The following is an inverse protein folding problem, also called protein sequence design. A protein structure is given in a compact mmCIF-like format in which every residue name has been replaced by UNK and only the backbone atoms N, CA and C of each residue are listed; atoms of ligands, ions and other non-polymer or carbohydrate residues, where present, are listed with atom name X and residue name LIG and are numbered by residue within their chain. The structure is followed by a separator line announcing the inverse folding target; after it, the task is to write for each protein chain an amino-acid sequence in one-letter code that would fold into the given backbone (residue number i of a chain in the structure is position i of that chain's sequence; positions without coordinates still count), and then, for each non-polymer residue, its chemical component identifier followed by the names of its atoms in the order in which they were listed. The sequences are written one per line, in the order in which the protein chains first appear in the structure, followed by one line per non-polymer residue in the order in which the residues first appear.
data_IF_164737192096
#
_entry.id   IF_164737192096
#
_cell.length_a   1.000
_cell.length_b   1.000
_cell.length_c   1.000
_cell.angle_alpha   90.00
_cell.angle_beta   90.00
_cell.angle_gamma   90.00
#
_symmetry.space_group_name_H-M   'P 1'
#
loop_
_entity.id
_entity.type
_entity.pdbx_description
1 polymer ?
#
# COMPACT_ATOMS: atom_id res chain seq x y z
N UNK A 1 -24.53 -0.64 -9.82
CA UNK A 1 -23.90 -1.71 -9.35
C UNK A 1 -22.13 -1.47 -9.99
N UNK A 2 -21.23 -1.43 -9.30
CA UNK A 2 -19.92 -1.43 -10.48
C UNK A 2 -19.64 -2.95 -10.82
N UNK A 3 -19.18 -2.55 -12.32
CA UNK A 3 -18.89 -3.52 -13.48
C UNK A 3 -17.67 -4.41 -12.70
N UNK A 4 -17.38 -5.09 -13.09
CA UNK A 4 -16.21 -6.45 -12.40
C UNK A 4 -15.42 -5.61 -13.00
N UNK A 5 -14.95 -5.11 -14.00
CA UNK A 5 -14.19 -4.33 -15.07
C UNK A 5 -13.57 -2.89 -14.05
N UNK A 6 -14.57 -2.68 -13.58
CA UNK A 6 -14.56 -1.11 -12.63
C UNK A 6 -13.46 -1.16 -11.41
N UNK A 7 -13.66 -2.77 -10.94
CA UNK A 7 -13.05 -2.65 -9.34
C UNK A 7 -11.77 -2.74 -9.25
N UNK A 8 -11.59 -2.15 -8.16
CA UNK A 8 -9.75 -1.87 -8.17
C UNK A 8 -9.59 -2.97 -7.82
N UNK A 9 -9.56 -4.40 -6.75
CA UNK A 9 -9.57 -5.59 -6.32
C UNK A 9 -10.35 -6.68 -7.37
N UNK A 10 -9.50 -7.46 -8.01
CA UNK A 10 -9.88 -8.41 -8.86
C UNK A 10 -10.10 -9.53 -8.99
N UNK A 11 -8.87 -10.20 -7.97
CA UNK A 11 -9.22 -11.13 -6.67
C UNK A 11 -9.78 -11.68 -5.77
N UNK A 12 -10.91 -10.86 -5.27
CA UNK A 12 -10.87 -11.11 -3.80
C UNK A 12 -12.23 -11.92 -3.41
N UNK A 13 -12.00 -12.93 -4.78
CA UNK A 13 -13.08 -14.09 -4.78
C UNK A 13 -11.75 -15.27 -4.74
N UNK A 14 -10.84 -15.16 -5.27
CA UNK A 14 -9.38 -16.19 -5.15
C UNK A 14 -9.92 -16.99 -6.05
N UNK A 15 -10.29 -16.55 -7.25
CA UNK A 15 -10.04 -17.56 -8.49
C UNK A 15 -8.75 -16.94 -9.78
N UNK A 16 -8.23 -15.95 -9.44
CA UNK A 16 -7.37 -15.92 -10.47
C UNK A 16 -5.90 -15.87 -10.05
N UNK A 17 -5.42 -16.29 -8.60
CA UNK A 17 -4.47 -17.01 -8.14
C UNK A 17 -3.82 -15.51 -7.49
N UNK A 18 -2.82 -15.86 -6.32
CA UNK A 18 -2.22 -14.72 -5.76
C UNK A 18 -0.76 -14.57 -6.18
N UNK A 19 -0.25 -15.01 -6.87
CA UNK A 19 1.30 -15.30 -6.91
C UNK A 19 1.64 -14.04 -8.07
N UNK A 20 3.02 -13.56 -7.88
CA UNK A 20 3.34 -12.82 -9.17
C UNK A 20 3.16 -12.74 -10.53
N UNK A 21 2.94 -13.92 -11.15
CA UNK A 21 2.43 -14.04 -12.22
C UNK A 21 0.85 -14.06 -12.41
N UNK A 22 -0.06 -14.08 -11.52
CA UNK A 22 -1.08 -13.73 -11.57
C UNK A 22 -1.51 -12.47 -11.64
N UNK A 23 -0.67 -11.97 -10.73
CA UNK A 23 -0.67 -10.49 -10.71
C UNK A 23 -0.46 -9.82 -11.65
N UNK A 24 0.53 -9.96 -12.17
CA UNK A 24 0.84 -9.49 -13.49
C UNK A 24 -0.24 -9.15 -14.73
N UNK A 25 -1.00 -10.65 -14.30
CA UNK A 25 -1.91 -10.48 -15.76
C UNK A 25 -2.80 -9.92 -15.53
N UNK A 26 -3.13 -8.94 -14.16
CA UNK A 26 -3.97 -8.11 -13.97
C UNK A 26 -3.88 -7.24 -14.18
N UNK A 27 -2.71 -6.92 -13.89
CA UNK A 27 -2.19 -5.53 -14.49
C UNK A 27 -1.08 -4.32 -13.07
N UNK A 28 -1.16 -5.46 -12.40
CA UNK A 28 0.00 -5.09 -11.43
C UNK A 28 1.34 -5.26 -11.65
N UNK A 29 2.03 -4.45 -11.25
CA UNK A 29 3.72 -4.14 -11.80
C UNK A 29 4.09 -3.50 -13.04
N UNK A 30 2.99 -3.71 -13.75
CA UNK A 30 3.21 -3.46 -15.43
C UNK A 30 4.04 -1.78 -15.74
N UNK A 31 3.33 -0.51 -14.91
CA UNK A 31 3.83 0.47 -15.05
C UNK A 31 4.35 0.84 -13.99
N UNK A 32 4.88 0.26 -12.92
CA UNK A 32 6.00 0.41 -11.64
C UNK A 32 6.96 1.46 -11.92
N UNK A 33 7.82 1.15 -12.74
CA UNK A 33 9.05 1.69 -12.80
C UNK A 33 8.99 2.82 -13.45
N UNK A 34 7.76 2.92 -14.96
CA UNK A 34 7.81 3.84 -15.37
C UNK A 34 6.62 5.37 -14.53
N UNK A 35 6.46 4.83 -13.58
CA UNK A 35 5.48 5.53 -12.63
C UNK A 35 6.19 6.03 -11.99
N UNK A 36 7.17 5.71 -11.61
CA UNK A 36 8.47 5.84 -10.18
C UNK A 36 9.58 7.13 -11.32
N UNK A 37 9.74 6.49 -12.48
CA UNK A 37 10.57 7.24 -13.18
C UNK A 37 9.86 8.59 -13.61
N UNK A 38 8.66 9.03 -13.25
CA UNK A 38 8.35 10.45 -13.81
C UNK A 38 8.01 11.63 -12.32
N UNK A 39 9.15 10.97 -11.30
CA UNK A 39 9.51 11.40 -10.02
C UNK A 39 7.77 11.62 -8.85
N UNK A 40 8.48 12.36 -8.03
CA UNK A 40 8.22 11.88 -6.37
C UNK A 40 6.50 13.39 -6.90
N UNK A 41 7.26 14.13 -7.40
CA UNK A 41 6.00 15.63 -7.35
C UNK A 41 4.82 15.31 -8.47
N UNK A 42 5.14 14.44 -9.63
CA UNK A 42 4.50 14.11 -10.35
C UNK A 42 3.47 12.93 -9.78
N UNK A 43 3.71 11.91 -9.48
CA UNK A 43 3.05 11.01 -8.19
C UNK A 43 1.75 11.54 -7.33
N UNK A 44 2.45 12.49 -6.32
CA UNK A 44 1.74 13.25 -5.21
C UNK A 44 0.58 13.80 -6.18
N UNK A 45 0.68 14.62 -7.33
CA UNK A 45 0.28 15.61 -7.96
C UNK A 45 -1.43 14.27 -8.51
N UNK A 46 -0.78 13.35 -9.26
CA UNK A 46 -1.82 12.36 -9.79
C UNK A 46 -2.42 11.81 -8.59
N UNK A 47 -2.84 11.77 -7.61
CA UNK A 47 -3.09 11.56 -6.25
C UNK A 47 -4.21 12.34 -5.73
N UNK A 48 -3.44 13.65 -5.93
CA UNK A 48 -4.24 14.79 -5.62
C UNK A 48 -5.23 14.60 -6.63
N UNK A 49 -5.53 14.90 -8.02
CA UNK A 49 -6.11 14.81 -8.84
C UNK A 49 -7.15 13.63 -8.98
N UNK A 50 -6.37 12.66 -8.44
CA UNK A 50 -7.44 11.22 -8.45
C UNK A 50 -8.43 11.65 -6.98
N UNK A 51 -8.49 12.27 -6.38
CA UNK A 51 -9.30 12.49 -5.02
C UNK A 51 -9.06 11.21 -4.39
N UNK A 52 -7.88 10.51 -4.23
CA UNK A 52 -7.96 9.12 -3.24
C UNK A 52 -8.15 9.73 -1.91
N UNK A 53 -8.82 9.03 -1.47
CA UNK A 53 -9.19 9.59 0.15
C UNK A 53 -9.04 8.31 1.03
N UNK A 54 -8.39 8.55 2.31
CA UNK A 54 -7.86 7.77 3.54
C UNK A 54 -9.01 6.42 3.48
N UNK A 55 -9.13 5.22 4.03
CA UNK A 55 -9.99 4.48 4.14
C UNK A 55 -9.79 3.97 5.71
N UNK A 56 -9.32 4.90 6.79
CA UNK A 56 -9.65 4.68 7.79
C UNK A 56 -10.33 5.36 8.86
N UNK A 57 -11.50 5.96 8.04
CA UNK A 57 -12.30 6.79 8.73
C UNK A 57 -12.71 7.82 8.63
N UNK A 58 -11.70 8.49 8.25
CA UNK A 58 -11.60 10.03 8.72
C UNK A 58 -11.46 10.85 7.31
N UNK A 59 -11.50 9.99 6.10
CA UNK A 59 -11.68 10.38 4.68
C UNK A 59 -10.71 11.32 4.21
N UNK A 60 -9.65 11.85 5.04
CA UNK A 60 -8.12 12.74 4.62
C UNK A 60 -7.85 12.55 3.28
N UNK A 61 -7.61 13.47 2.03
CA UNK A 61 -7.41 13.42 1.22
C UNK A 61 -5.94 13.00 0.96
N UNK A 62 -4.88 11.80 0.53
CA UNK A 62 -4.35 10.98 0.19
C UNK A 62 -2.96 11.99 -0.35
N UNK A 63 -3.13 12.29 -1.63
CA UNK A 63 -2.37 12.85 -2.36
C UNK A 63 -2.43 14.83 -1.44
N UNK A 64 -2.66 15.25 -0.33
CA UNK A 64 -2.62 16.48 0.23
C UNK A 64 -2.16 16.15 1.54
N UNK A 65 -1.94 14.72 2.48
CA UNK A 65 -1.33 13.86 3.28
C UNK A 65 0.35 13.88 2.70
N UNK A 66 0.63 13.22 1.51
CA UNK A 66 1.53 12.99 0.77
C UNK A 66 2.59 14.45 0.69
N UNK A 67 2.07 15.12 0.38
CA UNK A 67 2.52 16.59 0.03
C UNK A 67 2.82 17.09 1.38
N UNK A 68 3.00 16.77 2.55
CA UNK A 68 3.06 17.18 3.35
C UNK A 68 4.59 16.58 4.12
N UNK A 69 4.97 15.30 3.55
CA UNK A 69 5.86 14.48 3.79
C UNK A 69 7.36 15.24 3.00
N UNK A 70 8.55 14.84 3.81
CA UNK A 70 9.26 15.86 4.18
C UNK A 70 9.85 15.77 2.77
N UNK A 71 10.46 16.97 1.92
CA UNK A 71 11.04 16.95 0.59
C UNK A 71 12.28 16.51 0.27
N UNK A 72 13.30 16.27 1.73
CA UNK A 72 14.41 16.01 1.47
C UNK A 72 14.77 15.11 2.57
N UNK A 73 15.37 13.79 2.04
CA UNK A 73 15.88 13.00 3.64
C UNK A 73 16.37 13.72 4.86
N UNK A 74 16.38 13.53 5.76
CA UNK A 74 16.96 14.26 6.77
C UNK A 74 17.98 13.05 7.78
N UNK A 75 18.15 13.76 8.95
CA UNK A 75 19.04 12.54 9.81
C UNK A 75 18.13 11.35 10.57
N UNK A 76 17.01 11.99 10.40
CA UNK A 76 15.92 10.67 10.93
C UNK A 76 15.13 10.13 9.88
N UNK A 77 15.36 8.62 10.09
CA UNK A 77 14.66 7.73 8.94
C UNK A 77 13.33 8.02 8.91
N UNK A 78 12.67 7.78 8.03
CA UNK A 78 11.14 7.92 7.82
C UNK A 78 10.19 6.39 7.68
N UNK A 79 9.70 5.88 8.22
CA UNK A 79 8.87 4.39 8.01
C UNK A 79 7.61 4.92 7.13
N UNK A 80 7.04 3.86 6.47
CA UNK A 80 5.72 3.48 6.08
C UNK A 80 5.24 2.48 7.10
N UNK A 81 4.69 2.68 7.85
CA UNK A 81 3.48 1.55 8.50
C UNK A 81 2.29 1.35 8.13
N UNK A 82 2.04 -0.26 7.67
CA UNK A 82 0.54 -0.32 6.99
C UNK A 82 -0.32 -0.85 8.41
N UNK A 83 -0.98 -0.37 8.35
CA UNK A 83 -2.25 -0.89 9.32
C UNK A 83 -3.00 -2.04 8.86
N UNK A 84 -2.63 -2.88 9.07
CA UNK A 84 -3.94 -4.12 8.23
C UNK A 84 -4.84 -4.86 10.10
N UNK A 85 -4.79 -4.18 10.72
CA UNK A 85 -6.20 -4.29 11.85
C UNK A 85 -7.42 -4.34 11.35
N UNK A 86 -8.08 -4.99 11.76
CA UNK A 86 -9.53 -5.09 11.77
C UNK A 86 -10.15 -5.59 13.05
N UNK A 87 -9.93 -4.60 14.13
CA UNK A 87 -10.74 -4.97 15.17
C UNK A 87 -12.34 -4.59 15.35
N UNK A 88 -13.05 -4.10 14.06
CA UNK A 88 -14.17 -4.48 14.48
C UNK A 88 -14.66 -5.21 14.05
N UNK A 89 -15.98 -5.79 14.68
CA UNK A 89 -17.09 -7.08 14.74
C UNK A 89 -17.62 -6.89 12.92
N UNK A 90 -17.37 -7.98 12.02
CA UNK A 90 -17.97 -7.85 10.84
C UNK A 90 -17.08 -7.47 9.72
N UNK A 91 -15.98 -7.08 9.91
CA UNK A 91 -15.05 -6.55 9.40
C UNK A 91 -13.90 -7.68 8.49
N UNK A 92 -13.86 -7.24 7.28
CA UNK A 92 -12.94 -8.53 6.75
C UNK A 92 -12.11 -7.75 5.07
N UNK A 93 -11.98 -6.78 4.95
CA UNK A 93 -11.69 -6.09 3.87
C UNK A 93 -9.67 -6.26 3.85
N UNK A 94 -9.37 -5.96 4.67
CA UNK A 94 -8.05 -5.91 4.86
C UNK A 94 -7.56 -7.20 4.65
N UNK A 95 -7.75 -8.14 5.52
CA UNK A 95 -7.62 -9.63 5.67
C UNK A 95 -7.72 -9.69 4.15
N UNK A 96 -9.10 -9.95 3.26
CA UNK A 96 -8.71 -10.64 1.90
C UNK A 96 -7.93 -9.54 0.90
N UNK A 97 -7.54 -8.47 1.46
CA UNK A 97 -6.87 -7.59 0.44
C UNK A 97 -5.52 -8.41 0.49
N UNK A 98 -5.15 -8.84 1.57
CA UNK A 98 -3.71 -9.33 1.95
C UNK A 98 -3.58 -10.88 1.55
N UNK A 99 -4.53 -11.63 1.49
CA UNK A 99 -4.63 -12.66 0.94
C UNK A 99 -4.27 -13.22 -0.32
N UNK A 100 -5.33 -12.23 -1.17
CA UNK A 100 -5.98 -12.22 -2.83
C UNK A 100 -5.08 -11.03 -3.31
N UNK A 101 -5.03 -10.29 -2.70
CA UNK A 101 -4.34 -9.08 -3.54
C UNK A 101 -2.74 -8.34 -3.05
N UNK A 102 -2.37 -9.27 -2.66
CA UNK A 102 -0.94 -8.98 -1.84
C UNK A 102 -0.21 -8.34 -2.60
N UNK A 103 0.24 -8.26 -3.91
CA UNK A 103 1.33 -7.58 -5.13
C UNK A 103 0.26 -6.64 -5.07
N UNK A 104 -0.73 -5.96 -4.78
CA UNK A 104 -1.32 -4.23 -5.04
C UNK A 104 -1.18 -3.96 -4.22
N UNK A 105 -1.59 -4.26 -2.65
CA UNK A 105 -0.86 -3.86 -1.72
C UNK A 105 1.01 -3.65 -1.33
N UNK A 106 1.62 -4.35 -1.75
CA UNK A 106 3.19 -3.98 -1.81
C UNK A 106 3.94 -3.56 -3.20
N UNK A 107 3.04 -3.19 -4.00
CA UNK A 107 3.19 -1.95 -5.30
C UNK A 107 2.68 -0.80 -4.61
N UNK A 108 1.36 -0.34 -4.02
CA UNK A 108 1.11 0.58 -3.42
C UNK A 108 2.78 0.80 -2.25
N UNK A 109 2.42 0.46 -1.84
CA UNK A 109 3.58 0.69 -0.65
C UNK A 109 5.13 1.02 -1.41
N UNK A 110 4.94 0.67 -2.57
CA UNK A 110 6.86 0.92 -2.31
C UNK A 110 6.23 2.25 -3.64
N UNK A 111 5.46 2.22 -4.14
CA UNK A 111 4.71 3.95 -4.51
C UNK A 111 4.77 5.04 -3.53
N UNK A 112 4.15 4.66 -2.94
CA UNK A 112 4.15 5.53 -1.76
C UNK A 112 5.53 5.63 -0.75
N UNK A 113 6.48 4.86 -0.78
CA UNK A 113 7.50 5.08 -0.19
C UNK A 113 8.55 5.67 -0.51
N UNK A 114 8.40 5.70 -2.44
CA UNK A 114 9.19 6.70 -3.07
C UNK A 114 8.27 7.87 -3.00
N UNK A 115 7.71 8.32 -3.11
CA UNK A 115 6.48 9.36 -3.38
C UNK A 115 6.59 10.52 -2.08
N UNK A 116 6.45 9.92 -0.62
CA UNK A 116 7.13 10.47 0.38
C UNK A 116 8.69 10.56 1.25
N UNK A 117 9.43 9.89 0.44
CA UNK A 117 11.27 9.90 0.91
C UNK A 117 10.90 8.67 1.83
N UNK A 118 9.93 7.85 1.79
CA UNK A 118 10.33 6.55 3.48
C UNK A 118 11.31 5.50 3.10
N UNK A 119 12.21 5.65 4.39
CA UNK A 119 13.30 4.56 4.28
C UNK A 119 12.37 2.95 4.40
N UNK A 120 13.17 2.05 4.56
CA UNK A 120 12.50 0.84 4.40
C UNK A 120 11.44 0.64 5.57
N UNK A 121 10.34 0.00 5.41
CA UNK A 121 9.45 -0.99 5.99
C UNK A 121 10.21 -1.33 6.95
N UNK A 122 10.37 -1.49 8.48
CA UNK A 122 11.30 -2.73 9.22
C UNK A 122 9.69 -3.67 9.10
N UNK A 123 10.25 -4.92 8.49
CA UNK A 123 9.31 -6.41 9.08
C UNK A 123 9.69 -6.48 10.51
N UNK A 124 8.79 -6.97 11.40
CA UNK A 124 9.27 -7.66 12.56
C UNK A 124 9.78 -8.67 12.40
N UNK A 125 10.47 -9.68 11.10
CA UNK A 125 11.17 -10.45 10.75
C UNK A 125 12.75 -10.43 10.60
N UNK A 126 12.70 -8.62 9.63
CA UNK A 126 14.18 -8.33 9.93
C UNK A 126 14.83 -8.03 10.56
N UNK A 127 14.60 -8.02 12.07
CA UNK A 127 15.46 -8.37 13.16
C UNK A 127 14.87 -9.80 14.09
N UNK A 128 16.29 -10.35 14.12
CA UNK A 128 16.30 -11.55 14.16
C UNK A 128 16.25 -11.46 16.05
N UNK A 129 15.63 -10.51 16.44
CA UNK A 129 15.70 -10.35 18.00
C UNK A 129 14.10 -9.71 18.19
N UNK A 130 12.93 -10.14 17.97
CA UNK A 130 11.53 -10.35 18.12
C UNK A 130 11.67 -11.47 19.04
N UNK A 131 12.15 -11.41 20.64
CA UNK A 131 11.56 -11.77 21.72
C UNK A 131 10.21 -11.84 22.51
N UNK A 132 9.80 -12.43 21.45
CA UNK A 132 7.82 -12.94 21.95
C UNK A 132 8.41 -13.17 23.58
N UNK A 133 8.06 -12.42 24.33
CA UNK A 133 7.99 -13.05 26.00
C UNK A 133 6.96 -13.98 25.92
N UNK A 134 7.75 -15.24 26.02
CA UNK A 134 7.42 -16.69 26.82
C UNK A 134 6.14 -16.45 27.86
N UNK A 135 4.77 -16.23 26.96
CA UNK A 135 4.01 -16.18 28.22
C UNK A 135 4.10 -17.67 29.05
N UNK A 136 4.53 -17.45 30.42
CA UNK A 136 4.28 -18.45 31.26
C UNK A 136 3.24 -18.52 31.61
#
# INVERSE_FOLDING_TARGET
MLKDQDRIFKNLYNDLGSDVAASQKRGDWINTKELTNKGRDWIINEIKDSQLRGRGGAGFPTGLKWSFAPKKVGSRPHYLVINGDESEPGTCKDRDILRFEPHKLIEGCLIASYACLLYTSPSPRDRQKSRMPSSA
#
